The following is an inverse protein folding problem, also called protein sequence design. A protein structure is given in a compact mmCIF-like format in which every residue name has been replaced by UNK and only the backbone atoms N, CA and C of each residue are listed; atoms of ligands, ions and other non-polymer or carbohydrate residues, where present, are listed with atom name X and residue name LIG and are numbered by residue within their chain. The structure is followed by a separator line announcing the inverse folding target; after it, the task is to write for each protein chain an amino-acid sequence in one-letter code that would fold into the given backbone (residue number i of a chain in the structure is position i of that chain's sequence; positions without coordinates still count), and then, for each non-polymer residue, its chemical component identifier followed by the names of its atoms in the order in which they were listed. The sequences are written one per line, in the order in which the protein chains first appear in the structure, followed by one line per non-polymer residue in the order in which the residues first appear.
data_IF_822419916819
#
_entry.id   IF_822419916819
#
_cell.length_a   1.000
_cell.length_b   1.000
_cell.length_c   1.000
_cell.angle_alpha   90.00
_cell.angle_beta   90.00
_cell.angle_gamma   90.00
#
_symmetry.space_group_name_H-M   'P 1'
#
loop_
_entity.id
_entity.type
_entity.pdbx_description
1 polymer ?
#
# COMPACT_ATOMS: atom_id res chain seq x y z
N UNK A 1 -16.46 22.61 96.37
CA UNK A 1 -16.71 21.61 95.25
C UNK A 1 -17.69 22.14 94.07
N UNK A 2 -17.32 23.70 93.32
CA UNK A 2 -18.11 24.10 92.65
C UNK A 2 -18.51 23.64 91.01
N UNK A 3 -19.69 23.41 90.96
CA UNK A 3 -20.24 22.12 89.64
C UNK A 3 -20.82 23.27 89.05
N UNK A 4 -19.79 23.17 87.66
CA UNK A 4 -20.52 24.06 86.17
C UNK A 4 -21.20 23.56 85.55
N UNK A 5 -22.40 24.22 85.52
CA UNK A 5 -23.51 23.49 84.35
C UNK A 5 -23.32 24.52 83.30
N UNK A 6 -22.77 23.97 82.14
CA UNK A 6 -22.68 24.18 80.94
C UNK A 6 -23.84 23.84 79.95
N UNK A 7 -24.78 24.61 79.96
CA UNK A 7 -26.15 24.66 79.04
C UNK A 7 -25.66 24.74 77.38
N UNK A 8 -25.55 24.10 76.72
CA UNK A 8 -25.18 24.41 75.27
C UNK A 8 -27.18 24.96 74.80
N UNK A 9 -27.29 25.53 74.58
CA UNK A 9 -28.49 26.41 74.25
C UNK A 9 -27.96 25.66 72.71
N UNK A 10 -28.82 24.65 72.16
CA UNK A 10 -29.15 24.65 71.29
C UNK A 10 -30.37 25.34 70.09
N UNK A 11 -30.04 26.15 69.35
CA UNK A 11 -30.99 26.75 68.55
C UNK A 11 -32.55 26.13 67.99
N UNK A 12 -33.32 26.24 68.36
CA UNK A 12 -34.43 25.39 67.50
C UNK A 12 -35.04 26.74 66.31
N UNK A 13 -33.57 26.41 65.26
CA UNK A 13 -34.61 27.03 64.10
C UNK A 13 -34.53 25.72 63.40
N UNK A 14 -35.74 25.39 62.73
CA UNK A 14 -35.68 24.25 61.74
C UNK A 14 -35.74 25.20 60.37
N UNK A 15 -34.72 24.50 59.89
CA UNK A 15 -34.25 25.07 58.28
C UNK A 15 -33.45 23.77 58.10
N UNK A 16 -34.07 22.11 58.17
CA UNK A 16 -33.37 21.43 57.53
C UNK A 16 -33.34 21.39 55.83
N UNK A 17 -34.75 22.20 55.38
CA UNK A 17 -34.66 22.33 54.02
C UNK A 17 -33.38 23.19 53.25
N UNK A 18 -33.22 24.71 54.00
CA UNK A 18 -32.11 25.30 53.93
C UNK A 18 -30.83 24.18 53.92
N UNK A 19 -30.86 23.77 54.70
CA UNK A 19 -29.30 22.46 53.94
C UNK A 19 -29.62 21.44 52.82
N UNK A 20 -30.48 21.55 52.56
CA UNK A 20 -30.85 20.64 51.07
C UNK A 20 -30.88 21.43 50.35
N UNK A 21 -30.57 22.63 49.86
CA UNK A 21 -30.22 23.80 48.65
C UNK A 21 -28.67 24.11 48.43
N UNK A 22 -27.82 24.13 49.64
CA UNK A 22 -26.59 23.73 49.20
C UNK A 22 -26.15 22.52 48.58
N UNK A 23 -26.97 21.58 49.38
CA UNK A 23 -26.45 19.82 48.86
C UNK A 23 -26.87 19.61 47.24
N UNK A 24 -27.91 20.74 46.62
CA UNK A 24 -28.59 20.24 45.43
C UNK A 24 -28.56 20.86 44.53
N UNK A 25 -27.52 22.78 44.88
CA UNK A 25 -26.87 23.20 44.09
C UNK A 25 -25.25 22.70 43.52
N UNK A 26 -24.78 22.30 44.29
CA UNK A 26 -23.52 21.69 44.26
C UNK A 26 -23.73 20.78 43.42
N UNK A 27 -24.81 19.32 43.55
CA UNK A 27 -24.62 18.60 43.05
C UNK A 27 -25.45 19.04 41.18
N UNK A 28 -25.77 19.98 41.10
CA UNK A 28 -26.20 19.68 39.64
C UNK A 28 -25.53 20.87 39.15
N UNK A 29 -24.66 21.90 39.13
CA UNK A 29 -23.87 22.54 38.65
C UNK A 29 -22.74 22.16 37.95
N UNK A 30 -21.90 21.06 39.17
CA UNK A 30 -21.13 19.91 39.05
C UNK A 30 -21.30 19.19 37.98
N UNK A 31 -22.46 18.09 38.28
CA UNK A 31 -23.34 17.38 36.96
C UNK A 31 -23.49 17.98 35.53
N UNK A 32 -24.04 19.18 35.59
CA UNK A 32 -24.75 19.62 34.00
C UNK A 32 -22.84 20.15 33.42
N UNK A 33 -22.07 21.04 34.28
CA UNK A 33 -20.61 21.11 33.98
C UNK A 33 -19.99 19.92 32.99
N UNK A 34 -19.78 18.94 33.78
CA UNK A 34 -19.11 17.43 33.53
C UNK A 34 -19.98 16.69 32.58
N UNK A 35 -21.38 16.60 32.39
CA UNK A 35 -21.67 16.25 31.27
C UNK A 35 -21.74 16.75 29.86
N UNK A 36 -21.81 18.13 30.16
CA UNK A 36 -21.08 19.25 28.55
C UNK A 36 -19.99 18.72 28.17
N UNK A 37 -19.07 19.07 28.97
CA UNK A 37 -17.56 18.31 28.76
C UNK A 37 -17.29 17.28 28.26
N UNK A 38 -17.92 16.15 28.41
CA UNK A 38 -18.21 14.65 28.40
C UNK A 38 -18.79 14.90 26.84
N UNK A 39 -19.90 15.38 26.88
CA UNK A 39 -20.61 15.87 25.39
C UNK A 39 -19.86 16.69 24.30
N UNK A 40 -18.41 17.47 24.75
CA UNK A 40 -17.39 17.83 24.07
C UNK A 40 -16.73 16.71 23.50
N UNK A 41 -15.87 16.22 24.56
CA UNK A 41 -15.21 14.71 24.14
C UNK A 41 -15.68 13.61 23.46
N UNK A 42 -16.82 13.33 23.46
CA UNK A 42 -17.23 12.03 22.89
C UNK A 42 -17.48 13.02 21.56
N UNK A 43 -17.85 13.95 21.49
CA UNK A 43 -18.28 14.39 20.01
C UNK A 43 -16.79 14.92 18.99
N UNK A 44 -15.76 15.19 20.43
CA UNK A 44 -14.57 15.06 19.21
C UNK A 44 -13.91 13.82 18.85
N UNK A 45 -14.18 12.83 19.60
CA UNK A 45 -13.61 11.34 19.45
C UNK A 45 -14.33 10.87 18.17
N UNK A 46 -15.66 11.30 18.36
CA UNK A 46 -16.33 10.54 16.67
C UNK A 46 -15.62 10.86 15.62
N UNK A 47 -15.73 12.87 15.57
CA UNK A 47 -15.20 12.91 14.43
C UNK A 47 -13.72 12.72 14.12
N UNK A 48 -12.66 12.65 15.51
CA UNK A 48 -11.18 11.94 15.02
C UNK A 48 -11.87 10.92 14.81
N UNK A 49 -12.55 9.26 14.83
CA UNK A 49 -12.91 7.96 14.24
C UNK A 49 -13.27 8.33 12.66
N UNK A 50 -13.97 9.19 12.58
CA UNK A 50 -14.44 9.34 11.45
C UNK A 50 -13.32 9.93 10.37
N UNK A 51 -12.66 11.06 11.29
CA UNK A 51 -11.42 11.64 10.14
C UNK A 51 -10.66 9.88 9.53
N UNK A 52 -10.29 9.02 10.96
CA UNK A 52 -9.20 7.57 10.21
C UNK A 52 -10.44 7.14 9.54
N UNK A 53 -11.42 6.99 9.69
CA UNK A 53 -12.20 6.01 8.40
C UNK A 53 -11.83 6.57 7.01
N UNK A 54 -12.34 7.88 7.21
CA UNK A 54 -12.34 8.41 5.60
C UNK A 54 -10.74 7.80 4.59
N UNK A 55 -9.32 8.24 6.21
CA UNK A 55 -8.14 7.41 5.94
C UNK A 55 -8.25 6.36 4.98
N UNK A 56 -8.62 5.71 5.90
CA UNK A 56 -8.62 4.04 5.72
C UNK A 56 -9.27 3.92 4.57
N UNK A 57 -10.75 4.34 4.07
CA UNK A 57 -10.77 4.26 2.38
C UNK A 57 -10.06 5.41 1.70
N UNK A 58 -9.51 6.49 1.43
CA UNK A 58 -8.51 6.45 1.04
C UNK A 58 -7.13 5.29 0.65
N UNK A 59 -6.69 5.15 1.31
CA UNK A 59 -5.93 3.99 1.71
C UNK A 59 -6.04 2.28 1.18
N UNK A 60 -7.33 2.47 1.00
CA UNK A 60 -7.94 0.84 0.31
C UNK A 60 -7.93 1.28 -1.35
N UNK A 61 -8.62 2.16 -1.71
CA UNK A 61 -8.34 2.91 -2.95
C UNK A 61 -7.03 2.99 -3.57
N UNK A 62 -6.24 3.44 -3.09
CA UNK A 62 -4.62 3.42 -3.30
C UNK A 62 -4.47 1.68 -4.03
N UNK A 63 -4.64 1.52 -2.41
CA UNK A 63 -4.26 -0.75 -2.84
C UNK A 63 -5.15 -0.57 -4.02
N UNK A 64 -6.41 -0.67 -4.10
CA UNK A 64 -7.01 -1.19 -5.68
C UNK A 64 -6.14 -0.35 -6.76
N UNK A 65 -6.00 0.70 -7.03
CA UNK A 65 -4.94 1.21 -7.99
C UNK A 65 -3.56 0.33 -8.31
N UNK A 66 -2.80 0.42 -7.28
CA UNK A 66 -1.81 0.03 -7.07
C UNK A 66 -2.07 -1.69 -7.62
N UNK A 67 -3.07 -2.33 -7.19
CA UNK A 67 -3.30 -3.98 -7.87
C UNK A 67 -3.55 -3.81 -8.81
N UNK A 68 -4.59 -2.91 -9.81
CA UNK A 68 -4.29 -2.58 -11.12
C UNK A 68 -2.90 -2.39 -12.04
N UNK A 69 -2.49 -1.72 -11.05
CA UNK A 69 -0.89 -1.41 -12.25
C UNK A 69 -0.05 -2.10 -12.08
N UNK A 70 -0.10 -3.64 -10.63
CA UNK A 70 0.76 -4.27 -10.62
C UNK A 70 0.40 -5.96 -11.62
N UNK A 71 -0.82 -6.13 -12.03
CA UNK A 71 -1.83 -6.38 -12.79
C UNK A 71 -1.09 -6.21 -14.56
N UNK A 72 -1.22 -5.31 -14.43
CA UNK A 72 -0.37 -4.61 -16.24
C UNK A 72 1.19 -4.61 -16.29
N UNK A 73 1.68 -4.80 -15.45
CA UNK A 73 3.18 -4.78 -15.28
C UNK A 73 3.52 -6.18 -15.45
N UNK A 74 2.93 -7.51 -14.53
CA UNK A 74 3.05 -8.79 -14.98
C UNK A 74 2.69 -9.09 -15.95
N UNK A 75 1.88 -8.63 -16.84
CA UNK A 75 1.34 -8.58 -18.07
C UNK A 75 2.08 -8.41 -19.22
N UNK A 76 3.07 -7.17 -19.27
CA UNK A 76 3.83 -6.50 -20.16
C UNK A 76 5.13 -7.57 -19.89
N UNK A 77 5.58 -7.44 -19.01
CA UNK A 77 6.72 -8.86 -18.23
C UNK A 77 6.42 -9.97 -19.22
N UNK A 78 5.73 -10.90 -18.90
CA UNK A 78 5.03 -11.76 -19.70
C UNK A 78 5.00 -11.53 -20.64
N UNK A 79 4.87 -10.75 -21.80
CA UNK A 79 4.74 -10.17 -23.33
C UNK A 79 6.42 -10.10 -23.38
N UNK A 80 6.79 -9.54 -22.74
CA UNK A 80 8.15 -9.33 -23.14
C UNK A 80 9.26 -10.42 -23.10
N UNK A 81 8.78 -11.53 -22.02
CA UNK A 81 9.49 -12.81 -22.02
C UNK A 81 9.12 -13.65 -23.18
N UNK A 82 7.82 -13.49 -23.59
CA UNK A 82 7.34 -14.65 -24.88
C UNK A 82 8.11 -14.32 -25.80
N UNK A 83 8.19 -12.63 -26.05
CA UNK A 83 8.99 -12.42 -27.06
C UNK A 83 10.57 -12.73 -27.41
N UNK A 84 11.23 -12.24 -26.03
CA UNK A 84 12.37 -12.95 -25.83
C UNK A 84 12.73 -14.16 -26.07
N UNK A 85 12.04 -15.04 -25.94
CA UNK A 85 11.70 -16.79 -26.08
C UNK A 85 11.95 -17.20 -27.47
N UNK A 86 10.80 -16.36 -28.37
CA UNK A 86 10.55 -16.79 -29.61
C UNK A 86 11.52 -15.96 -30.44
N UNK A 87 12.22 -14.57 -30.15
CA UNK A 87 13.64 -14.30 -30.43
C UNK A 87 14.91 -15.40 -30.82
N UNK A 88 15.33 -15.39 -29.13
CA UNK A 88 16.25 -16.70 -28.78
C UNK A 88 16.14 -17.75 -29.89
N UNK A 89 14.82 -18.83 -29.43
CA UNK A 89 14.50 -19.80 -30.62
C UNK A 89 14.77 -19.56 -32.14
N UNK A 90 14.41 -17.83 -32.54
CA UNK A 90 14.55 -17.95 -33.95
C UNK A 90 16.12 -17.84 -34.27
N UNK A 91 16.69 -17.03 -33.21
CA UNK A 91 18.02 -16.56 -33.38
C UNK A 91 19.12 -18.10 -33.61
N UNK A 92 18.72 -18.98 -32.61
CA UNK A 92 19.37 -20.30 -32.63
C UNK A 92 19.05 -21.31 -33.68
N UNK A 93 18.13 -20.83 -34.44
CA UNK A 93 17.50 -21.56 -35.79
C UNK A 93 18.31 -21.14 -36.90
N UNK A 94 18.90 -19.58 -36.98
CA UNK A 94 19.57 -19.16 -37.94
C UNK A 94 21.27 -18.94 -37.78
N UNK A 95 21.17 -18.96 -36.39
CA UNK A 95 22.57 -19.40 -36.92
C UNK A 95 23.21 -20.91 -36.87
N UNK A 96 22.13 -21.83 -36.64
CA UNK A 96 22.85 -23.15 -36.93
C UNK A 96 22.49 -23.16 -38.78
N UNK A 97 21.80 -22.93 -39.03
CA UNK A 97 21.52 -22.77 -40.40
C UNK A 97 22.90 -22.07 -41.37
N UNK A 98 23.34 -20.54 -40.52
CA UNK A 98 24.02 -20.18 -40.45
C UNK A 98 25.58 -21.12 -40.84
N UNK A 99 26.02 -21.77 -39.48
CA UNK A 99 26.80 -22.44 -39.60
C UNK A 99 26.73 -23.77 -40.11
N UNK A 100 26.06 -24.51 -40.87
CA UNK A 100 25.40 -25.16 -41.85
C UNK A 100 26.03 -25.26 -42.35
N UNK A 101 25.76 -23.67 -43.40
CA UNK A 101 26.39 -23.13 -44.74
C UNK A 101 28.02 -22.97 -44.50
N UNK A 102 28.17 -22.59 -43.52
CA UNK A 102 29.45 -21.91 -43.47
C UNK A 102 30.64 -23.06 -42.94
N UNK A 103 29.71 -24.36 -42.46
CA UNK A 103 30.45 -25.41 -41.68
C UNK A 103 30.78 -26.55 -42.87
N UNK A 104 30.19 -26.32 -43.93
CA UNK A 104 30.51 -26.75 -45.12
C UNK A 104 31.68 -26.73 -45.73
N UNK A 105 32.75 -25.78 -45.51
CA UNK A 105 33.42 -24.75 -45.89
C UNK A 105 34.47 -24.30 -44.49
N UNK A 106 36.08 -24.37 -45.10
CA UNK A 106 36.70 -23.99 -44.10
C UNK A 106 36.57 -22.39 -44.02
N UNK A 107 37.89 -22.23 -43.00
CA UNK A 107 37.53 -20.29 -42.96
C UNK A 107 37.66 -19.46 -44.19
N UNK A 108 38.69 -20.36 -44.87
CA UNK A 108 38.61 -20.04 -46.51
C UNK A 108 37.83 -19.76 -47.42
N UNK A 109 36.46 -20.33 -47.23
CA UNK A 109 35.47 -21.12 -47.77
C UNK A 109 34.37 -20.37 -47.61
N UNK A 110 34.52 -19.36 -46.59
CA UNK A 110 33.22 -18.39 -46.53
C UNK A 110 33.45 -17.34 -47.45
N UNK A 111 34.48 -16.81 -47.48
CA UNK A 111 34.51 -16.11 -48.71
C UNK A 111 34.04 -17.05 -49.79
N UNK A 112 34.52 -18.08 -50.07
CA UNK A 112 33.68 -19.26 -51.36
C UNK A 112 32.28 -19.05 -51.62
N UNK A 113 31.58 -19.01 -50.36
CA UNK A 113 30.50 -18.85 -50.42
C UNK A 113 29.66 -17.91 -51.13
N UNK A 114 30.27 -16.77 -50.57
CA UNK A 114 29.79 -15.30 -51.16
C UNK A 114 29.88 -15.63 -52.77
N UNK A 115 31.37 -16.08 -52.85
CA UNK A 115 31.88 -15.98 -54.15
C UNK A 115 30.81 -16.89 -55.25
N UNK A 116 30.57 -18.27 -55.05
CA UNK A 116 29.88 -19.14 -55.44
C UNK A 116 28.05 -18.49 -55.61
N UNK A 117 28.03 -17.14 -54.99
CA UNK A 117 25.78 -16.81 -54.88
C UNK A 117 25.81 -15.85 -56.47
N UNK A 118 25.15 -15.63 -56.58
CA UNK A 118 24.15 -14.64 -57.31
C UNK A 118 24.28 -13.57 -56.74
N UNK A 119 24.75 -12.18 -57.69
CA UNK A 119 24.51 -11.16 -57.26
C UNK A 119 23.63 -10.73 -55.91
N UNK A 120 22.20 -11.39 -56.15
CA UNK A 120 20.84 -11.00 -55.63
C UNK A 120 21.18 -11.69 -54.42
N UNK A 121 21.59 -13.08 -54.12
CA UNK A 121 21.63 -13.80 -53.05
C UNK A 121 22.87 -13.61 -51.88
N UNK A 122 23.93 -12.48 -53.09
CA UNK A 122 24.91 -12.57 -51.93
C UNK A 122 24.56 -11.16 -50.93
N UNK A 123 23.51 -10.04 -51.60
CA UNK A 123 22.95 -9.00 -50.99
C UNK A 123 21.85 -9.52 -49.90
N UNK A 124 21.40 -10.87 -49.85
CA UNK A 124 20.48 -11.14 -49.18
C UNK A 124 21.29 -12.13 -47.73
N UNK A 125 22.17 -12.82 -48.57
CA UNK A 125 23.22 -13.51 -47.20
C UNK A 125 23.80 -12.39 -46.64
N UNK A 126 23.81 -10.87 -46.67
CA UNK A 126 25.08 -10.35 -46.08
C UNK A 126 23.88 -9.70 -45.03
N UNK A 127 22.44 -9.14 -45.18
CA UNK A 127 21.75 -8.66 -44.97
C UNK A 127 20.94 -10.00 -43.78
N UNK A 128 21.13 -10.79 -44.11
CA UNK A 128 20.73 -11.95 -42.73
C UNK A 128 22.05 -12.20 -41.91
N UNK A 129 23.23 -12.30 -42.48
CA UNK A 129 24.52 -12.58 -41.49
C UNK A 129 24.36 -11.19 -40.36
N UNK A 130 24.55 -10.05 -40.98
CA UNK A 130 24.17 -8.84 -40.53
C UNK A 130 22.93 -9.15 -39.08
N UNK A 131 21.42 -8.96 -39.60
CA UNK A 131 20.73 -9.15 -38.83
C UNK A 131 20.73 -10.60 -37.30
N UNK A 132 21.43 -11.38 -37.73
CA UNK A 132 21.76 -12.38 -36.90
C UNK A 132 22.84 -12.11 -35.73
N UNK A 133 24.45 -11.65 -36.91
CA UNK A 133 25.52 -11.34 -35.96
C UNK A 133 25.17 -9.97 -35.39
N UNK A 134 24.52 -9.44 -35.25
CA UNK A 134 24.54 -7.65 -34.63
C UNK A 134 23.12 -7.49 -34.59
N UNK A 135 22.00 -7.25 -34.80
CA UNK A 135 20.71 -6.28 -34.85
C UNK A 135 20.04 -7.29 -33.82
N UNK A 136 19.75 -8.77 -34.21
CA UNK A 136 19.01 -9.75 -32.85
C UNK A 136 19.72 -9.41 -31.71
N UNK A 137 20.81 -9.81 -31.65
CA UNK A 137 21.77 -9.94 -30.21
C UNK A 137 21.13 -8.28 -29.83
N UNK A 138 21.40 -7.57 -30.51
CA UNK A 138 21.22 -6.14 -29.59
C UNK A 138 20.07 -5.77 -28.90
N UNK A 139 18.72 -6.53 -30.25
CA UNK A 139 17.58 -6.62 -29.76
C UNK A 139 17.19 -7.12 -28.43
N UNK A 140 17.64 -8.66 -28.61
CA UNK A 140 17.69 -9.69 -27.00
C UNK A 140 18.75 -8.74 -25.94
N UNK A 141 19.19 -8.00 -25.64
CA UNK A 141 20.08 -7.69 -25.13
C UNK A 141 18.88 -6.40 -24.45
N UNK A 142 18.42 -5.44 -25.14
CA UNK A 142 17.06 -4.46 -25.05
C UNK A 142 16.27 -4.95 -24.24
N UNK A 143 15.64 -6.38 -24.79
CA UNK A 143 14.48 -6.81 -23.90
C UNK A 143 14.75 -7.30 -22.65
N UNK A 144 16.14 -7.83 -22.38
CA UNK A 144 16.56 -8.65 -21.47
C UNK A 144 16.64 -6.92 -19.90
N UNK A 145 17.07 -5.99 -21.11
CA UNK A 145 17.00 -4.94 -19.79
C UNK A 145 15.47 -4.22 -19.89
N UNK A 146 14.94 -4.39 -20.85
CA UNK A 146 13.67 -4.20 -20.32
C UNK A 146 13.35 -5.07 -19.29
N UNK A 147 12.96 -6.78 -19.42
CA UNK A 147 12.49 -7.56 -18.34
C UNK A 147 12.90 -6.59 -17.02
N UNK A 148 14.44 -6.72 -17.00
CA UNK A 148 14.63 -5.85 -15.66
C UNK A 148 14.24 -5.18 -15.01
N UNK A 149 13.86 -3.93 -15.69
CA UNK A 149 13.56 -2.94 -15.77
C UNK A 149 11.66 -3.32 -14.98
N UNK A 150 11.06 -4.00 -15.58
CA UNK A 150 9.87 -4.37 -15.54
C UNK A 150 9.66 -4.75 -14.07
N UNK A 151 10.73 -5.82 -13.52
CA UNK A 151 10.62 -6.61 -12.33
C UNK A 151 10.97 -5.73 -11.33
N UNK A 152 12.38 -4.88 -11.61
CA UNK A 152 12.29 -3.82 -10.65
C UNK A 152 10.97 -2.99 -10.51
N UNK A 153 10.33 -2.53 -11.27
CA UNK A 153 9.28 -1.87 -10.73
C UNK A 153 8.08 -2.89 -9.98
N UNK A 154 7.85 -3.86 -10.61
CA UNK A 154 6.84 -5.16 -9.72
C UNK A 154 7.48 -5.18 -7.95
N UNK A 155 8.69 -4.56 -7.95
CA UNK A 155 8.96 -5.34 -6.51
C UNK A 155 8.58 -3.69 -5.94
N UNK A 156 9.18 -2.35 -6.29
CA UNK A 156 8.85 -1.32 -6.40
C UNK A 156 7.20 -1.31 -5.70
N UNK A 157 6.21 -1.88 -6.41
CA UNK A 157 4.94 -1.84 -6.40
C UNK A 157 4.42 -2.53 -5.47
N UNK A 158 5.29 -3.71 -5.39
CA UNK A 158 4.71 -4.69 -4.12
C UNK A 158 4.75 -3.99 -3.01
N UNK A 159 6.34 -3.29 -2.55
CA UNK A 159 6.63 -2.46 -1.11
C UNK A 159 5.81 -1.94 -0.90
N UNK A 160 5.44 -0.94 -1.79
CA UNK A 160 3.96 0.35 -1.25
C UNK A 160 3.42 -0.57 -1.13
N UNK A 161 2.93 -1.07 -1.85
CA UNK A 161 1.34 -2.18 -1.61
C UNK A 161 1.52 -2.85 0.04
N UNK A 162 2.58 -3.12 0.40
CA UNK A 162 3.10 -4.01 2.07
C UNK A 162 2.67 -2.88 3.06
N UNK A 163 3.44 -1.45 2.57
CA UNK A 163 3.66 -0.21 3.13
C UNK A 163 2.01 0.39 3.57
N UNK A 164 1.27 0.19 2.46
CA UNK A 164 0.06 0.58 2.28
C UNK A 164 -1.32 -0.19 3.72
N UNK A 165 -0.78 -2.19 3.13
CA UNK A 165 -1.35 -2.33 4.03
C UNK A 165 -1.01 -2.66 5.63
N UNK A 166 -0.03 -2.27 5.58
CA UNK A 166 0.74 -1.72 7.25
C UNK A 166 -0.11 -0.92 8.21
N UNK A 167 0.17 0.24 7.35
CA UNK A 167 -0.61 1.30 7.80
C UNK A 167 -2.28 1.17 7.68
N UNK A 168 -2.93 0.59 6.71
CA UNK A 168 -4.32 0.03 7.16
C UNK A 168 -4.58 -0.85 8.20
N UNK A 169 -3.68 -1.26 8.56
CA UNK A 169 -3.51 -2.38 10.22
C UNK A 169 -3.32 -1.72 10.83
N UNK A 170 -3.16 -0.35 11.00
CA UNK A 170 -2.32 0.44 12.58
C UNK A 170 -3.77 1.27 12.47
N UNK A 171 -4.05 2.03 11.23
CA UNK A 171 -5.74 2.65 11.17
C UNK A 171 -6.65 1.56 11.70
N UNK A 172 -6.85 0.79 11.35
CA UNK A 172 -7.98 0.03 12.33
C UNK A 172 -7.81 -0.23 13.58
N UNK A 173 -6.27 -0.51 14.34
CA UNK A 173 -5.86 -0.20 15.06
C UNK A 173 -6.41 0.62 16.19
N UNK A 174 -6.21 2.17 15.21
CA UNK A 174 -6.20 3.14 15.98
C UNK A 174 -7.88 3.91 16.49
N UNK A 175 -8.65 3.06 15.07
CA UNK A 175 -10.22 3.25 15.17
C UNK A 175 -10.85 2.47 16.35
N UNK A 176 -10.26 1.25 16.38
CA UNK A 176 -10.82 -0.02 17.25
C UNK A 176 -10.66 0.83 18.72
N UNK A 177 -9.43 1.18 19.40
CA UNK A 177 -9.31 2.04 20.27
C UNK A 177 -10.53 2.83 20.62
N UNK A 178 -10.13 3.80 19.54
CA UNK A 178 -11.81 5.25 19.56
C UNK A 178 -12.88 4.70 19.75
N UNK A 179 -13.28 3.43 19.14
CA UNK A 179 -14.38 2.91 19.10
C UNK A 179 -15.11 2.64 20.39
N UNK A 180 -13.63 2.07 20.93
CA UNK A 180 -13.90 1.39 22.77
C UNK A 180 -13.97 3.24 23.70
N UNK A 181 -13.13 3.97 23.58
CA UNK A 181 -13.70 5.07 23.73
C UNK A 181 -14.31 5.80 24.05
N UNK A 182 -15.06 5.54 22.84
CA UNK A 182 -16.70 6.28 22.71
C UNK A 182 -17.99 5.18 23.42
N UNK A 183 -17.58 4.03 23.26
CA UNK A 183 -18.13 2.82 23.98
C UNK A 183 -18.14 2.99 25.39
N UNK A 184 -16.89 3.32 25.86
CA UNK A 184 -16.98 3.52 27.19
C UNK A 184 -17.37 4.74 27.65
N UNK A 185 -17.46 5.81 27.16
CA UNK A 185 -17.94 6.87 27.13
C UNK A 185 -19.52 6.88 27.00
N UNK A 186 -20.09 6.02 26.55
CA UNK A 186 -21.58 5.83 26.51
C UNK A 186 -21.96 5.30 27.60
N UNK A 187 -21.17 3.82 28.09
CA UNK A 187 -21.91 3.28 29.22
C UNK A 187 -21.78 3.55 29.92
N UNK A 188 -21.02 5.04 30.47
CA UNK A 188 -20.76 5.47 31.85
C UNK A 188 -22.21 6.26 32.05
N UNK A 189 -23.30 7.08 30.88
CA UNK A 189 -24.33 6.79 30.72
C UNK A 189 -25.44 6.14 31.42
N UNK A 190 -25.57 4.64 30.90
CA UNK A 190 -26.16 3.87 32.09
C UNK A 190 -26.18 3.39 33.30
N UNK A 191 -25.00 3.88 33.67
CA UNK A 191 -24.97 3.44 35.13
C UNK A 191 -25.67 4.48 36.53
N UNK A 192 -25.58 5.76 35.97
CA UNK A 192 -26.59 6.99 36.74
C UNK A 192 -27.96 7.54 36.31
#
# INVERSE_FOLDING_TARGET
MKKVKGCLVVPQDEDWMAMQQPLQSIGTESSLNRDSQRGERLASSRVTRDNLMHQLEAIVLQEVELGSALELLDYTRQKCNQQHDELVRRLEDCERMLRSLEGGASAESAVAVESILSGGERVRWRRTKEMVTTILPEVLARLEDNIELNNAKIRDVRDKMEDLRAKRLALREDIAVKEEDIALMLSDKSLY
#
